data_IF_600538799459
#
_entry.id   IF_600538799459
#
_cell.length_a   1.000
_cell.length_b   1.000
_cell.length_c   1.000
_cell.angle_alpha   90.00
_cell.angle_beta   90.00
_cell.angle_gamma   90.00
#
_symmetry.space_group_name_H-M   'P 1'
#
loop_
_entity.id
_entity.type
_entity.pdbx_description
1 polymer ?
#
# COMPACT_ATOMS: atom_id res chain seq x y z
N UNK A 1 9.11 -14.05 -8.71
CA UNK A 1 8.52 -12.93 -8.23
C UNK A 1 8.57 -11.57 -7.25
N UNK A 2 9.28 -11.37 -6.04
CA UNK A 2 9.70 -10.66 -5.74
C UNK A 2 10.55 -9.48 -6.81
N UNK A 3 11.75 -10.08 -7.42
CA UNK A 3 12.18 -9.11 -8.49
C UNK A 3 11.27 -8.71 -9.24
N UNK A 4 10.71 -9.55 -9.92
CA UNK A 4 9.51 -8.84 -10.92
C UNK A 4 8.54 -8.53 -10.83
N UNK A 5 7.82 -8.59 -9.70
CA UNK A 5 7.10 -7.48 -8.87
C UNK A 5 7.86 -5.61 -8.74
N UNK A 6 8.90 -5.97 -8.65
CA UNK A 6 9.76 -4.73 -8.31
C UNK A 6 10.74 -4.75 -7.27
N UNK A 7 10.41 -5.66 -6.25
CA UNK A 7 11.22 -5.89 -5.46
C UNK A 7 12.53 -6.30 -5.65
N UNK A 8 13.18 -6.03 -4.03
CA UNK A 8 14.65 -7.12 -4.25
C UNK A 8 15.10 -7.84 -2.97
N UNK A 9 16.19 -8.93 -3.12
CA UNK A 9 16.16 -9.81 -2.13
C UNK A 9 16.18 -9.60 -0.61
N UNK A 10 15.92 -7.85 -0.38
CA UNK A 10 15.95 -7.40 1.24
C UNK A 10 15.22 -7.20 1.29
N UNK A 11 13.97 -6.29 0.25
CA UNK A 11 12.60 -5.31 0.71
C UNK A 11 11.60 -6.40 -0.24
N UNK A 12 10.56 -6.16 0.27
CA UNK A 12 9.47 -6.08 -0.31
C UNK A 12 8.81 -5.49 -0.96
N UNK A 13 8.48 -5.83 -2.34
CA UNK A 13 8.19 -5.42 -3.04
C UNK A 13 6.97 -4.01 -3.12
N UNK A 14 6.67 -2.62 -3.96
CA UNK A 14 6.09 -1.50 -3.36
C UNK A 14 4.83 -1.76 -2.92
N UNK A 15 4.14 -2.97 -3.91
CA UNK A 15 2.84 -3.26 -3.45
C UNK A 15 2.64 -4.86 -2.94
N UNK A 16 3.51 -4.99 -1.66
CA UNK A 16 3.53 -5.97 -1.09
C UNK A 16 3.99 -7.19 -2.06
N UNK A 17 4.11 -8.84 -1.09
CA UNK A 17 4.08 -9.83 -1.64
C UNK A 17 3.11 -10.01 -3.00
N UNK A 18 3.35 -9.55 -4.15
CA UNK A 18 2.54 -10.12 -5.67
C UNK A 18 3.20 -11.10 -6.22
N UNK A 19 3.27 -12.32 -5.31
CA UNK A 19 3.38 -13.80 -5.72
C UNK A 19 2.46 -14.15 -6.55
N UNK A 20 2.52 -15.09 -7.68
CA UNK A 20 1.58 -15.48 -8.52
C UNK A 20 1.05 -16.59 -7.65
N UNK A 21 1.31 -16.77 -6.48
CA UNK A 21 1.19 -17.86 -5.11
C UNK A 21 0.18 -17.32 -4.15
N UNK A 22 -0.01 -15.94 -4.21
CA UNK A 22 -0.64 -15.54 -3.32
C UNK A 22 -2.28 -15.47 -3.67
N UNK A 23 -2.53 -16.23 -2.77
CA UNK A 23 -4.08 -15.74 -3.31
C UNK A 23 -5.07 -14.81 -2.70
N UNK A 24 -4.93 -14.04 -3.28
CA UNK A 24 -6.28 -13.09 -2.62
C UNK A 24 -7.41 -13.08 -2.66
N UNK A 25 -8.22 -13.14 -1.20
CA UNK A 25 -9.57 -12.84 -1.04
C UNK A 25 -10.32 -13.06 -2.38
N UNK A 26 -10.27 -12.33 -3.09
CA UNK A 26 -11.01 -11.83 -4.29
C UNK A 26 -10.80 -13.15 -5.09
N UNK A 27 -10.06 -14.04 -5.15
CA UNK A 27 -9.50 -15.09 -5.81
C UNK A 27 -10.41 -16.57 -5.76
N UNK A 28 -10.49 -16.51 -4.40
CA UNK A 28 -12.20 -17.39 -4.14
C UNK A 28 -13.19 -16.65 -3.54
N UNK A 29 -13.68 -14.87 -4.08
CA UNK A 29 -15.20 -14.93 -4.35
C UNK A 29 -15.37 -14.09 -3.00
N UNK A 30 -14.34 -13.57 -1.79
CA UNK A 30 -14.97 -12.77 -1.12
C UNK A 30 -14.86 -11.70 -1.83
N UNK A 31 -16.24 -11.06 -1.18
CA UNK A 31 -16.52 -9.44 -1.68
C UNK A 31 -15.38 -8.79 -0.59
N UNK A 32 -15.02 -7.29 -1.57
CA UNK A 32 -14.48 -6.26 -0.85
C UNK A 32 -15.40 -6.22 0.33
N UNK A 33 -14.34 -5.96 1.53
CA UNK A 33 -15.44 -4.90 2.35
C UNK A 33 -15.79 -3.54 1.93
N UNK A 34 -17.09 -3.19 2.55
CA UNK A 34 -17.60 -1.97 2.29
C UNK A 34 -18.38 -1.25 3.38
N UNK A 35 -17.41 -0.66 4.24
CA UNK A 35 -18.65 -0.24 5.44
C UNK A 35 -18.14 1.71 5.47
N UNK A 36 -18.78 2.36 6.49
CA UNK A 36 -18.51 3.69 6.47
C UNK A 36 -17.05 3.88 6.63
N UNK A 37 -16.69 5.14 6.68
CA UNK A 37 -15.16 5.48 6.80
C UNK A 37 -14.85 5.18 8.55
N UNK A 38 -15.94 5.27 9.40
CA UNK A 38 -15.64 5.41 10.80
C UNK A 38 -15.70 3.62 11.36
N UNK A 39 -16.71 2.73 10.57
CA UNK A 39 -16.23 1.29 10.33
C UNK A 39 -15.24 0.98 9.94
N UNK A 40 -14.55 1.40 8.89
CA UNK A 40 -13.41 0.80 8.19
C UNK A 40 -12.42 1.13 9.24
N UNK A 41 -12.23 2.44 9.97
CA UNK A 41 -11.19 2.91 10.63
C UNK A 41 -11.45 1.94 12.22
N UNK A 42 -11.86 1.64 12.74
CA UNK A 42 -12.40 0.83 13.50
C UNK A 42 -12.16 -1.09 13.48
N UNK A 43 -12.41 -1.24 12.01
CA UNK A 43 -11.33 -2.47 11.65
C UNK A 43 -10.06 -2.60 11.42
N UNK A 44 -9.57 -1.34 10.96
CA UNK A 44 -8.01 -1.41 10.64
C UNK A 44 -7.06 -1.49 12.15
N UNK A 45 -7.96 -0.50 13.26
CA UNK A 45 -7.80 -0.28 14.89
C UNK A 45 -7.73 -1.90 15.16
N UNK A 46 -8.79 -2.54 14.82
CA UNK A 46 -8.78 -3.54 15.56
C UNK A 46 -7.57 -4.44 15.19
N UNK A 47 -7.55 -4.43 13.49
CA UNK A 47 -6.15 -5.59 13.35
C UNK A 47 -4.41 -5.07 13.70
N UNK A 48 -4.66 -3.27 13.49
CA UNK A 48 -3.30 -2.65 14.33
C UNK A 48 -3.06 -3.04 15.64
N UNK A 49 -4.18 -3.33 16.49
CA UNK A 49 -3.69 -3.51 18.07
C UNK A 49 -3.75 -5.27 18.44
N UNK A 50 -3.96 -5.81 17.10
CA UNK A 50 -3.52 -7.33 16.91
C UNK A 50 -2.02 -7.50 16.63
N UNK A 51 -1.65 -6.80 15.74
CA UNK A 51 -0.39 -6.60 15.44
C UNK A 51 0.49 -5.45 16.40
N UNK A 52 0.12 -5.57 17.15
CA UNK A 52 0.55 -4.55 18.72
C UNK A 52 1.29 -3.13 18.84
N UNK A 53 0.20 -2.44 17.47
CA UNK A 53 0.62 -1.13 17.21
C UNK A 53 -0.40 -0.26 19.07
N UNK A 54 0.05 0.40 19.09
CA UNK A 54 -0.39 1.30 20.23
C UNK A 54 -1.65 2.12 19.89
N UNK A 55 -0.92 3.20 19.14
CA UNK A 55 -2.36 4.32 18.83
C UNK A 55 -2.35 4.09 17.27
N UNK A 56 -3.57 4.20 16.81
CA UNK A 56 -3.79 4.32 15.41
C UNK A 56 -4.79 5.67 15.18
N UNK A 57 -4.43 6.05 13.98
CA UNK A 57 -5.24 7.27 13.39
C UNK A 57 -5.16 7.35 12.15
N UNK A 58 -6.06 8.04 11.18
CA UNK A 58 -5.82 8.77 9.88
C UNK A 58 -6.46 9.62 9.79
N UNK A 59 -5.85 10.37 8.56
CA UNK A 59 -5.31 11.65 8.03
C UNK A 59 -5.69 11.50 6.19
N UNK A 60 -6.22 12.41 6.07
CA UNK A 60 -6.77 12.52 4.66
C UNK A 60 -5.21 12.77 3.57
N UNK A 61 -4.42 12.08 2.46
CA UNK A 61 -3.24 12.53 2.16
C UNK A 61 -3.75 13.56 0.85
N UNK A 62 -3.19 14.87 1.61
CA UNK A 62 -2.88 15.90 0.34
C UNK A 62 -1.43 16.63 -0.11
N UNK A 63 -1.63 17.24 -0.88
CA UNK A 63 -0.22 17.94 -1.60
C UNK A 63 0.76 18.31 -0.19
N UNK A 64 0.47 18.74 1.46
CA UNK A 64 0.99 19.12 1.88
C UNK A 64 1.39 17.53 3.00
N UNK A 65 0.41 16.48 3.19
CA UNK A 65 1.01 15.39 3.65
C UNK A 65 1.96 14.45 2.83
N UNK A 66 2.02 14.65 1.20
CA UNK A 66 3.08 14.43 0.50
C UNK A 66 4.61 14.14 0.30
N UNK A 67 4.13 15.99 1.10
CA UNK A 67 6.00 16.77 1.37
C UNK A 67 6.77 15.78 2.32
N UNK A 68 5.73 15.04 3.72
CA UNK A 68 6.59 14.15 4.09
C UNK A 68 7.08 12.22 3.80
N UNK A 69 6.45 12.55 2.97
CA UNK A 69 7.15 11.25 1.97
C UNK A 69 8.61 11.13 0.97
N UNK A 70 9.01 10.34 1.33
CA UNK A 70 10.99 10.77 0.44
C UNK A 70 10.79 10.10 -1.09
N UNK A 71 11.12 11.49 -1.68
CA UNK A 71 11.27 11.69 -2.84
C UNK A 71 11.95 9.95 -3.75
N UNK A 72 12.64 9.18 -2.88
CA UNK A 72 13.50 8.57 -3.31
C UNK A 72 13.55 7.12 -2.28
N UNK A 73 13.22 6.35 -2.74
CA UNK A 73 13.54 4.84 -2.05
C UNK A 73 14.33 3.82 -2.47
N UNK A 74 15.38 3.20 -2.05
CA UNK A 74 15.94 2.25 -2.60
C UNK A 74 16.49 2.27 -3.75
N UNK A 75 16.94 3.64 -4.54
CA UNK A 75 17.37 4.26 -5.42
C UNK A 75 16.15 4.55 -6.36
N UNK A 76 14.56 4.09 -6.92
CA UNK A 76 13.89 4.37 -7.50
C UNK A 76 13.09 5.78 -6.92
N UNK A 77 12.30 6.64 -7.44
CA UNK A 77 12.01 7.81 -7.82
C UNK A 77 10.71 7.44 -7.06
N UNK A 78 10.09 8.22 -6.08
CA UNK A 78 8.43 7.96 -5.75
C UNK A 78 8.29 9.03 -6.42
N UNK A 79 6.76 9.14 -7.15
CA UNK A 79 6.22 9.97 -7.69
C UNK A 79 4.31 9.64 -7.78
N UNK A 80 3.61 10.29 -7.78
CA UNK A 80 2.33 10.46 -7.70
C UNK A 80 2.06 10.85 -8.77
N UNK A 81 1.01 10.09 -9.65
CA UNK A 81 0.61 10.16 -10.66
C UNK A 81 -1.35 10.16 -10.49
N UNK A 82 -1.75 10.59 -11.66
CA UNK A 82 -3.02 9.74 -11.83
C UNK A 82 -3.67 8.78 -12.18
N UNK A 83 -3.15 7.83 -11.97
CA UNK A 83 -3.84 6.25 -11.78
C UNK A 83 -4.50 5.49 -10.59
N UNK A 84 -5.12 4.59 -11.10
CA UNK A 84 -6.67 4.11 -10.45
C UNK A 84 -5.57 3.23 -9.18
N UNK A 85 -4.76 2.17 -9.53
CA UNK A 85 -3.74 1.46 -8.39
C UNK A 85 -2.26 1.89 -8.75
N UNK A 86 -1.49 1.41 -7.25
CA UNK A 86 -0.12 1.64 -6.85
C UNK A 86 0.44 0.60 -8.17
N UNK A 87 1.43 0.96 -8.64
CA UNK A 87 2.70 0.11 -9.52
C UNK A 87 3.74 0.58 -9.12
N UNK A 88 4.83 -0.27 -9.60
CA UNK A 88 6.28 -0.47 -9.81
C UNK A 88 7.21 -0.82 -10.99
N UNK A 89 8.44 0.05 -10.78
CA UNK A 89 8.99 -0.38 -12.06
C UNK A 89 10.05 -0.44 -11.64
N UNK A 90 11.12 -0.78 -12.42
CA UNK A 90 12.52 -0.83 -11.94
C UNK A 90 13.53 0.58 -11.83
N UNK A 91 12.39 1.63 -12.30
CA UNK A 91 13.34 3.65 -11.93
C UNK A 91 12.13 3.91 -10.61
N UNK A 92 10.88 3.63 -10.64
CA UNK A 92 9.83 4.36 -10.07
C UNK A 92 8.87 3.77 -9.12
N UNK A 93 8.22 4.30 -7.69
CA UNK A 93 7.13 3.47 -7.39
C UNK A 93 6.18 4.62 -6.99
N UNK A 94 5.28 4.59 -7.47
CA UNK A 94 3.74 5.28 -7.77
C UNK A 94 3.15 5.31 -6.74
N UNK A 95 2.44 6.47 -6.28
CA UNK A 95 1.14 6.66 -5.51
C UNK A 95 0.40 7.07 -6.25
N UNK A 96 -0.99 6.63 -6.32
CA UNK A 96 -2.19 6.58 -6.92
C UNK A 96 -2.67 8.22 -6.38
N UNK A 97 -3.21 9.65 -7.08
CA UNK A 97 -4.05 10.58 -6.42
C UNK A 97 -5.32 10.26 -6.43
N UNK A 98 -5.81 9.57 -7.01
CA UNK A 98 -7.05 8.57 -6.36
C UNK A 98 -7.96 8.44 -4.92
#
# INVERSE_FOLDING_TARGET
AIMAAGGSPTFTPWLGPQLDTTTRPQDFGAPVWQGTPEENLKTCRSAFRFFGGSDVGAIEIDDDVLKFIHSQIGGKAVVVEDVEEAYETATKMVIPRK
#
